data_IF_217953374482
#
_entry.id   IF_217953374482
#
_cell.length_a   1.000
_cell.length_b   1.000
_cell.length_c   1.000
_cell.angle_alpha   90.00
_cell.angle_beta   90.00
_cell.angle_gamma   90.00
#
_symmetry.space_group_name_H-M   'P 1'
#
loop_
_entity.id
_entity.type
_entity.pdbx_description
1 polymer ?
#
# COMPACT_ATOMS: atom_id res chain seq x y z
N UNK A 1 -5.23 -49.13 -32.54
CA UNK A 1 -4.38 -48.53 -31.46
C UNK A 1 -4.10 -47.14 -31.37
N UNK A 2 -5.04 -46.68 -30.44
CA UNK A 2 -5.49 -45.18 -29.99
C UNK A 2 -4.37 -44.70 -29.25
N UNK A 3 -3.67 -44.53 -29.24
CA UNK A 3 -2.68 -43.66 -27.91
C UNK A 3 -3.24 -42.00 -27.77
N UNK A 4 -4.59 -42.50 -26.25
CA UNK A 4 -4.53 -41.10 -25.77
C UNK A 4 -3.55 -40.55 -25.84
N UNK A 5 -3.30 -38.82 -25.94
CA UNK A 5 -2.24 -38.41 -25.17
C UNK A 5 -2.77 -37.22 -24.18
N UNK A 6 -3.23 -38.23 -22.66
CA UNK A 6 -3.63 -37.19 -21.75
C UNK A 6 -2.57 -36.08 -21.84
N UNK A 7 -2.86 -35.09 -21.85
CA UNK A 7 -2.55 -33.69 -21.71
C UNK A 7 -2.68 -33.58 -20.33
N UNK A 8 -2.07 -33.82 -19.13
CA UNK A 8 -2.50 -33.55 -17.56
C UNK A 8 -2.21 -31.45 -17.94
N UNK A 9 -3.48 -30.72 -17.23
CA UNK A 9 -3.55 -29.90 -16.89
C UNK A 9 -2.27 -29.70 -16.09
N UNK A 10 -1.42 -28.38 -16.84
CA UNK A 10 -0.66 -27.57 -15.90
C UNK A 10 -0.58 -26.81 -14.78
N UNK A 11 -0.46 -27.51 -13.49
CA UNK A 11 -0.93 -26.96 -12.00
C UNK A 11 -1.16 -25.11 -12.34
N UNK A 12 -1.93 -24.93 -11.77
CA UNK A 12 -1.99 -23.19 -11.41
C UNK A 12 -1.46 -22.97 -10.65
N UNK A 13 -0.40 -21.60 -10.52
CA UNK A 13 0.02 -20.94 -10.26
C UNK A 13 -0.82 -20.27 -9.43
N UNK A 14 -0.99 -20.91 -8.26
CA UNK A 14 -1.33 -19.96 -6.39
C UNK A 14 -1.13 -18.64 -6.80
N UNK A 15 -1.69 -17.84 -6.49
CA UNK A 15 -1.51 -16.18 -6.42
C UNK A 15 -1.91 -16.37 -4.64
N UNK A 16 -0.76 -15.59 -3.99
CA UNK A 16 -0.95 -15.00 -3.00
C UNK A 16 -1.01 -13.40 -2.68
N UNK A 17 -2.00 -12.73 -2.53
CA UNK A 17 -1.75 -11.37 -1.65
C UNK A 17 -1.90 -11.30 -0.24
N UNK A 18 -0.51 -10.20 0.11
CA UNK A 18 -0.33 -10.48 0.97
C UNK A 18 0.80 -9.24 1.49
N UNK A 19 0.57 -8.66 2.61
CA UNK A 19 1.58 -7.59 3.46
C UNK A 19 2.91 -7.91 2.87
N UNK A 20 3.47 -6.71 2.48
CA UNK A 20 5.20 -7.18 2.19
C UNK A 20 5.91 -7.49 3.43
N UNK A 21 7.13 -7.97 3.36
CA UNK A 21 8.01 -8.18 3.93
C UNK A 21 9.29 -7.80 3.72
N UNK A 22 10.17 -7.76 4.81
CA UNK A 22 11.54 -7.08 4.25
C UNK A 22 12.17 -8.18 3.60
N UNK A 23 11.90 -9.42 3.02
CA UNK A 23 12.96 -10.10 2.17
C UNK A 23 12.31 -9.99 0.71
N UNK A 24 11.06 -9.04 0.66
CA UNK A 24 10.69 -8.59 -0.75
C UNK A 24 11.37 -7.44 -1.39
N UNK A 25 11.74 -6.80 -0.89
CA UNK A 25 12.70 -5.11 -0.93
C UNK A 25 12.93 -5.40 -2.30
N UNK A 26 13.76 -6.48 -2.47
CA UNK A 26 15.00 -6.33 -3.71
C UNK A 26 13.77 -6.84 -4.58
N UNK A 27 13.37 -7.59 -4.84
CA UNK A 27 12.47 -7.71 -5.70
C UNK A 27 11.55 -6.99 -5.94
N UNK A 28 10.57 -5.84 -5.11
CA UNK A 28 9.50 -5.01 -5.01
C UNK A 28 10.39 -3.44 -5.88
N UNK A 29 11.73 -3.38 -5.75
CA UNK A 29 12.71 -2.41 -5.98
C UNK A 29 12.34 -2.60 -7.60
N UNK A 30 13.06 -4.18 -8.12
CA UNK A 30 13.31 -4.09 -9.24
C UNK A 30 11.75 -4.69 -10.53
N UNK A 31 10.86 -4.56 -9.56
CA UNK A 31 9.39 -4.30 -10.77
C UNK A 31 9.34 -2.35 -10.21
N UNK A 32 9.30 -2.00 -9.47
CA UNK A 32 9.27 -0.49 -9.33
C UNK A 32 10.09 -0.27 -10.45
N UNK A 33 11.40 0.00 -10.49
CA UNK A 33 12.37 0.53 -11.37
C UNK A 33 12.00 -0.31 -12.74
N UNK A 34 11.36 -1.31 -13.31
CA UNK A 34 10.73 -1.61 -14.37
C UNK A 34 9.73 -0.45 -14.93
N UNK A 35 8.69 -0.04 -14.29
CA UNK A 35 7.79 0.53 -14.11
C UNK A 35 8.31 1.95 -14.64
N UNK A 36 9.19 2.74 -13.55
CA UNK A 36 9.81 4.05 -13.60
C UNK A 36 10.34 3.71 -15.04
N UNK A 37 11.08 3.19 -15.54
CA UNK A 37 11.90 2.99 -16.68
C UNK A 37 10.89 3.45 -17.70
N UNK A 38 9.86 2.85 -17.62
CA UNK A 38 8.56 2.76 -18.76
C UNK A 38 7.65 4.37 -18.44
N UNK A 39 8.04 5.05 -17.78
CA UNK A 39 7.78 6.63 -17.07
C UNK A 39 6.17 6.25 -16.33
N UNK A 40 5.57 4.73 -16.08
CA UNK A 40 4.29 4.69 -15.39
C UNK A 40 3.89 4.92 -14.38
N UNK A 41 5.28 4.58 -13.36
CA UNK A 41 5.02 5.42 -11.93
C UNK A 41 6.65 6.29 -11.67
N UNK A 42 6.02 7.33 -10.98
CA UNK A 42 7.62 7.46 -10.23
C UNK A 42 8.83 6.69 -9.47
N UNK A 43 9.97 7.00 -10.14
CA UNK A 43 10.96 6.49 -9.32
C UNK A 43 10.65 6.02 -7.43
N UNK A 44 11.28 4.87 -6.73
CA UNK A 44 11.13 5.08 -5.32
C UNK A 44 12.08 4.84 -4.94
N UNK A 45 13.17 5.09 -4.06
CA UNK A 45 14.89 4.42 -3.57
C UNK A 45 14.40 3.25 -2.48
N UNK A 46 15.31 2.42 -2.55
CA UNK A 46 14.95 1.20 -1.54
C UNK A 46 15.07 1.86 -0.25
N UNK A 47 15.58 3.27 -0.16
CA UNK A 47 15.28 3.24 1.60
C UNK A 47 13.99 4.11 1.79
N UNK A 48 13.04 4.17 0.96
CA UNK A 48 11.40 4.77 1.13
C UNK A 48 11.04 3.24 1.27
N UNK A 49 11.55 2.12 -0.12
CA UNK A 49 10.46 1.34 0.69
C UNK A 49 10.69 0.63 1.77
N UNK A 50 11.85 0.55 2.43
CA UNK A 50 12.21 -0.11 3.59
C UNK A 50 11.96 0.70 5.12
N UNK A 51 11.81 1.86 4.49
CA UNK A 51 11.06 2.95 5.55
C UNK A 51 9.40 2.89 5.71
N UNK A 52 8.61 3.02 4.45
CA UNK A 52 7.37 2.64 4.41
C UNK A 52 6.73 0.87 4.32
N UNK A 53 7.83 0.20 4.43
CA UNK A 53 7.64 -1.64 3.93
C UNK A 53 6.04 -2.25 4.92
N UNK A 54 5.62 -1.68 5.66
CA UNK A 54 4.13 -1.80 6.50
C UNK A 54 2.73 -1.30 5.69
N UNK A 55 3.23 0.04 4.67
CA UNK A 55 2.28 -0.17 3.87
C UNK A 55 2.07 -0.99 2.42
N UNK A 56 2.98 -1.55 2.21
CA UNK A 56 2.87 -2.18 0.82
C UNK A 56 2.20 -3.70 1.34
N UNK A 57 1.44 -3.72 -0.02
CA UNK A 57 0.95 -4.91 0.11
C UNK A 57 1.41 -5.68 -1.54
N UNK A 58 1.90 -6.65 -1.27
CA UNK A 58 2.32 -7.42 -2.79
C UNK A 58 1.39 -8.83 -3.44
N UNK A 59 1.69 -8.80 -4.33
CA UNK A 59 0.84 -10.51 -4.73
C UNK A 59 2.34 -11.31 -4.94
N UNK A 60 2.16 -12.51 -5.03
CA UNK A 60 3.48 -13.51 -4.72
C UNK A 60 2.63 -14.43 -5.94
N UNK A 61 3.65 -15.20 -6.39
CA UNK A 61 3.20 -16.46 -7.51
C UNK A 61 4.65 -17.23 -7.34
N UNK A 62 4.75 -18.15 -7.16
CA UNK A 62 5.75 -19.07 -6.73
C UNK A 62 7.71 -18.60 -6.26
N UNK A 63 6.91 -18.18 -5.28
CA UNK A 63 8.06 -17.47 -5.00
C UNK A 63 8.42 -15.70 -5.72
N UNK A 64 7.73 -15.20 -6.62
CA UNK A 64 8.27 -13.83 -6.96
C UNK A 64 7.09 -13.14 -6.88
N UNK A 65 7.34 -12.04 -6.92
CA UNK A 65 6.52 -10.55 -6.27
C UNK A 65 6.32 -10.27 -8.01
N UNK A 66 4.69 -10.30 -8.32
CA UNK A 66 4.19 -10.14 -9.60
C UNK A 66 3.26 -8.66 -9.63
N UNK A 67 2.93 -8.16 -8.01
CA UNK A 67 1.91 -7.19 -8.20
C UNK A 67 2.42 -6.48 -6.83
N UNK A 68 2.42 -5.46 -6.87
CA UNK A 68 2.30 -4.53 -5.54
C UNK A 68 1.29 -3.34 -5.38
N UNK A 69 1.12 -2.79 -4.24
CA UNK A 69 0.57 -1.26 -4.28
C UNK A 69 1.13 -0.75 -2.75
N UNK A 70 1.01 0.12 -2.10
CA UNK A 70 0.67 0.70 -0.89
C UNK A 70 0.26 2.13 -0.62
N UNK A 71 -0.67 2.28 0.57
CA UNK A 71 -1.19 3.01 1.19
C UNK A 71 -0.26 3.41 2.63
N UNK A 72 -0.12 4.80 1.37
CA UNK A 72 0.55 6.18 2.73
C UNK A 72 -0.18 6.98 3.10
N UNK A 73 -0.38 7.19 4.66
CA UNK A 73 -0.78 7.93 4.98
C UNK A 73 -0.31 9.54 5.02
N UNK A 74 -1.14 10.44 4.66
CA UNK A 74 -0.74 12.11 4.41
C UNK A 74 -0.98 13.00 5.90
N UNK A 75 -2.02 12.28 6.03
CA UNK A 75 -2.52 13.21 7.08
C UNK A 75 -3.73 12.21 8.23
N UNK A 76 -4.26 12.99 9.65
CA UNK A 76 -5.72 12.12 9.73
C UNK A 76 -6.67 11.63 9.25
N UNK A 77 -7.39 12.20 8.05
CA UNK A 77 -8.39 12.38 7.25
C UNK A 77 -7.81 11.65 6.05
N UNK A 78 -6.75 11.84 5.28
CA UNK A 78 -6.23 11.40 3.83
C UNK A 78 -5.50 10.15 4.02
N UNK A 79 -5.15 9.23 2.84
CA UNK A 79 -4.02 8.87 2.96
C UNK A 79 -4.59 8.13 1.13
N UNK A 80 -3.31 7.81 0.78
CA UNK A 80 -3.08 7.72 -0.88
C UNK A 80 -2.81 6.28 -1.26
N UNK A 81 -3.50 5.66 -2.02
CA UNK A 81 -2.96 4.48 -2.71
C UNK A 81 -2.14 4.56 -4.25
N UNK A 82 -1.11 4.48 -3.50
CA UNK A 82 0.47 4.94 -4.86
C UNK A 82 1.01 3.33 -5.72
N UNK A 83 1.53 3.79 -6.19
CA UNK A 83 2.39 2.30 -7.02
C UNK A 83 1.81 1.03 -7.07
N UNK A 84 0.92 1.34 -7.65
CA UNK A 84 -0.30 -0.02 -8.12
C UNK A 84 0.53 -0.55 -9.50
N UNK A 85 0.93 -1.40 -9.12
CA UNK A 85 1.59 -2.13 -10.59
C UNK A 85 0.96 -3.02 -10.46
N UNK A 86 1.55 -4.03 -11.87
CA UNK A 86 1.44 -5.27 -11.96
C UNK A 86 1.80 -6.03 -12.85
N UNK A 87 2.82 -6.29 -13.08
CA UNK A 87 3.54 -7.43 -14.02
C UNK A 87 2.18 -8.04 -15.55
N UNK A 88 2.79 -7.34 -16.79
CA UNK A 88 1.81 -7.32 -17.94
C UNK A 88 1.18 -8.80 -18.04
N UNK A 89 1.75 -9.78 -17.66
CA UNK A 89 1.35 -11.22 -17.44
C UNK A 89 0.78 -11.46 -16.56
N UNK A 90 0.30 -10.61 -15.69
CA UNK A 90 -0.95 -11.33 -14.89
C UNK A 90 -2.08 -9.87 -14.99
N UNK A 91 -2.15 -8.82 -15.64
CA UNK A 91 -3.51 -8.24 -16.05
C UNK A 91 -4.18 -8.65 -16.25
N UNK A 92 -5.57 -8.23 -16.08
CA UNK A 92 -6.28 -8.61 -16.40
C UNK A 92 -7.61 -9.83 -15.74
N UNK A 93 -6.15 -10.58 -14.82
CA UNK A 93 -6.79 -11.42 -13.64
C UNK A 93 -7.64 -11.10 -12.20
N UNK A 94 -7.74 -9.56 -12.22
CA UNK A 94 -8.69 -9.21 -10.71
C UNK A 94 -7.14 -8.46 -9.42
N UNK A 95 -6.39 -9.03 -10.63
CA UNK A 95 -4.85 -8.31 -8.76
C UNK A 95 -5.14 -7.49 -8.43
N UNK A 96 -5.21 -6.03 -9.55
CA UNK A 96 -5.18 -4.90 -9.27
C UNK A 96 -6.51 -4.86 -7.73
N UNK A 97 -7.68 -5.22 -8.59
CA UNK A 97 -8.88 -5.23 -7.66
C UNK A 97 -8.55 -5.56 -5.93
N UNK A 98 -7.85 -6.87 -6.10
CA UNK A 98 -7.57 -7.37 -4.28
C UNK A 98 -6.58 -6.74 -3.68
N UNK A 99 -5.31 -6.10 -4.24
CA UNK A 99 -4.67 -5.14 -3.89
C UNK A 99 -5.22 -4.08 -3.34
N UNK A 100 -6.07 -3.50 -4.58
CA UNK A 100 -6.75 -2.26 -3.83
C UNK A 100 -7.57 -2.74 -2.58
N UNK A 101 -8.46 -3.29 -3.01
CA UNK A 101 -9.02 -3.87 -1.48
C UNK A 101 -8.60 -4.09 -0.04
N UNK A 102 -7.13 -5.06 -0.37
CA UNK A 102 -6.48 -4.69 1.04
C UNK A 102 -6.06 -3.86 1.60
N UNK A 103 -5.86 -2.47 0.62
CA UNK A 103 -5.47 -1.26 1.24
C UNK A 103 -6.57 -0.50 0.99
N UNK A 104 -7.42 -0.79 1.39
CA UNK A 104 -9.05 0.00 1.70
C UNK A 104 -9.31 -0.62 2.76
N UNK A 105 -9.06 -1.91 3.47
CA UNK A 105 -9.93 -3.04 4.56
C UNK A 105 -8.21 -1.95 5.44
N UNK A 106 -7.12 -1.80 4.94
CA UNK A 106 -5.82 -1.26 6.24
C UNK A 106 -6.38 0.37 5.94
N UNK A 107 -6.91 1.07 5.31
CA UNK A 107 -7.56 2.65 5.56
C UNK A 107 -8.69 2.21 6.46
N UNK A 108 -9.87 1.52 6.62
CA UNK A 108 -10.32 1.50 7.65
C UNK A 108 -10.09 1.37 8.44
N UNK A 109 -9.32 0.24 8.75
CA UNK A 109 -8.51 -0.18 9.96
C UNK A 109 -7.89 0.47 10.64
N UNK A 110 -7.03 2.17 10.15
CA UNK A 110 -6.85 3.23 10.56
C UNK A 110 -7.51 4.44 10.92
N UNK A 111 -9.27 3.75 10.44
CA UNK A 111 -10.48 4.80 10.65
C UNK A 111 -9.73 6.15 9.95
N UNK A 112 -9.34 5.40 8.71
CA UNK A 112 -9.15 6.83 7.71
C UNK A 112 -10.51 7.28 7.14
N UNK A 113 -10.74 8.49 6.85
CA UNK A 113 -12.41 8.90 6.39
C UNK A 113 -12.62 8.86 4.66
N UNK A 114 -11.16 9.03 4.49
CA UNK A 114 -10.53 9.04 2.74
C UNK A 114 -9.27 8.70 2.15
N UNK A 115 -9.81 7.48 0.93
CA UNK A 115 -8.72 7.33 0.20
C UNK A 115 -8.70 7.92 -0.95
N UNK A 116 -7.50 8.42 -1.64
CA UNK A 116 -7.17 8.95 -2.75
C UNK A 116 -5.85 8.28 -3.73
N UNK A 117 -6.51 8.77 -5.13
CA UNK A 117 -5.25 8.09 -6.27
C UNK A 117 -4.90 9.11 -7.17
N UNK A 118 -3.70 9.22 -7.66
CA UNK A 118 -3.24 9.84 -8.77
C UNK A 118 -3.11 8.80 -9.77
N UNK A 119 -3.72 8.89 -11.00
CA UNK A 119 -3.62 7.98 -11.93
C UNK A 119 -4.22 7.98 -13.14
N UNK A 120 -3.58 7.46 -14.18
CA UNK A 120 -3.34 7.64 -15.59
C UNK A 120 -4.59 7.01 -16.35
N UNK A 121 -5.22 5.98 -15.56
CA UNK A 121 -5.91 4.52 -15.69
C UNK A 121 -7.10 4.85 -14.75
N UNK A 122 -8.25 6.05 -14.52
CA UNK A 122 -8.82 6.26 -14.00
C UNK A 122 -10.26 5.89 -14.36
N UNK A 123 -10.46 5.12 -15.30
CA UNK A 123 -11.37 4.21 -15.63
C UNK A 123 -11.15 2.53 -14.69
N UNK A 124 -10.17 2.30 -14.14
CA UNK A 124 -9.99 1.40 -13.39
C UNK A 124 -10.37 1.59 -11.68
N UNK A 125 -10.37 2.54 -11.16
CA UNK A 125 -10.49 2.90 -9.46
C UNK A 125 -12.21 3.21 -9.86
N UNK A 126 -12.81 4.09 -10.72
CA UNK A 126 -14.05 4.48 -10.92
C UNK A 126 -14.48 2.77 -11.20
N UNK A 127 -14.31 2.10 -11.67
CA UNK A 127 -14.73 0.83 -11.62
C UNK A 127 -14.76 -0.26 -10.12
N UNK A 128 -13.98 0.68 -9.13
CA UNK A 128 -13.63 0.50 -7.84
C UNK A 128 -14.96 1.28 -7.04
N UNK A 129 -15.62 2.13 -7.26
CA UNK A 129 -16.05 2.97 -6.50
C UNK A 129 -15.44 3.75 -6.29
N UNK A 130 -14.41 4.53 -6.60
CA UNK A 130 -13.85 5.87 -6.24
C UNK A 130 -14.39 6.78 -7.61
N UNK A 131 -14.40 8.19 -7.01
CA UNK A 131 -14.82 9.37 -7.91
C UNK A 131 -13.92 10.28 -8.13
N UNK A 132 -14.31 11.19 -9.15
CA UNK A 132 -13.47 11.71 -9.72
C UNK A 132 -13.26 13.29 -8.99
N UNK A 133 -11.95 13.58 -8.62
CA UNK A 133 -11.99 14.85 -7.61
C UNK A 133 -10.77 15.56 -8.35
N UNK A 134 -10.95 17.12 -8.21
CA UNK A 134 -9.47 17.64 -8.48
C UNK A 134 -8.69 17.46 -7.30
N UNK A 135 -7.24 17.84 -8.12
CA UNK A 135 -5.86 17.71 -7.35
C UNK A 135 -6.17 18.63 -6.24
N UNK A 136 -6.51 19.93 -6.32
CA UNK A 136 -6.93 21.29 -5.92
C UNK A 136 -7.52 20.87 -4.48
N UNK A 137 -8.38 20.16 -4.47
CA UNK A 137 -9.13 19.62 -3.43
C UNK A 137 -8.44 18.35 -2.55
N UNK A 138 -7.06 18.45 -2.70
CA UNK A 138 -6.03 17.63 -1.89
C UNK A 138 -4.69 18.05 -1.14
N UNK A 139 -5.31 19.31 -0.62
CA UNK A 139 -4.58 20.41 -0.45
C UNK A 139 -2.82 19.40 0.38
N UNK A 140 -3.03 18.68 0.85
CA UNK A 140 -1.67 17.71 1.65
C UNK A 140 -1.06 17.20 0.50
N UNK A 141 -1.44 16.89 -0.52
CA UNK A 141 -0.91 16.28 -1.29
C UNK A 141 0.09 16.96 -2.62
N UNK A 142 -0.39 18.19 -2.63
CA UNK A 142 0.09 19.29 -3.67
C UNK A 142 1.18 19.85 -2.46
N UNK A 143 0.95 20.04 -0.90
CA UNK A 143 1.94 20.46 -0.60
C UNK A 143 3.50 19.66 0.12
N UNK A 144 2.95 18.66 0.02
CA UNK A 144 3.78 17.45 0.46
C UNK A 144 4.89 17.24 -0.75
N UNK A 145 4.03 16.66 -1.84
CA UNK A 145 4.90 16.11 -3.00
C UNK A 145 5.08 16.38 -4.21
N UNK A 146 3.53 16.87 -4.80
CA UNK A 146 3.50 17.68 -6.05
C UNK A 146 4.34 18.88 -6.44
N UNK A 147 4.51 19.86 -5.14
CA UNK A 147 5.73 20.82 -5.57
C UNK A 147 6.88 20.57 -6.02
N UNK A 148 7.25 19.08 -5.75
CA UNK A 148 8.49 18.88 -5.61
C UNK A 148 8.61 18.14 -6.78
N UNK A 149 7.63 17.68 -7.55
CA UNK A 149 7.18 16.80 -8.73
C UNK A 149 7.59 17.30 -9.82
N UNK A 150 8.97 16.43 -10.70
CA UNK A 150 9.29 16.95 -11.83
C UNK A 150 8.61 17.05 -12.75
N UNK A 151 6.79 16.53 -12.86
CA UNK A 151 6.00 16.97 -13.62
C UNK A 151 5.06 17.53 -13.43
N UNK A 152 5.03 18.39 -12.17
CA UNK A 152 4.38 19.45 -11.62
C UNK A 152 3.24 20.45 -12.37
N UNK A 153 4.44 20.85 -13.81
CA UNK A 153 3.60 21.54 -14.62
C UNK A 153 2.92 20.75 -15.87
N UNK A 154 3.11 19.94 -16.03
CA UNK A 154 2.73 18.52 -16.96
C UNK A 154 2.41 17.32 -16.32
N UNK A 155 1.59 17.72 -15.13
CA UNK A 155 1.07 16.64 -14.70
C UNK A 155 0.29 15.67 -15.29
N UNK A 156 0.09 14.36 -16.06
CA UNK A 156 -0.91 13.72 -17.26
C UNK A 156 -1.81 12.85 -16.27
N UNK A 157 -1.70 13.05 -14.88
CA UNK A 157 -2.52 12.66 -13.65
C UNK A 157 -4.10 12.88 -13.64
N UNK A 158 -4.60 12.20 -13.29
CA UNK A 158 -6.47 12.46 -12.48
C UNK A 158 -5.92 12.12 -11.12
N UNK A 159 -6.98 12.85 -10.50
CA UNK A 159 -7.12 12.41 -8.93
C UNK A 159 -8.18 12.21 -8.96
N UNK A 160 -8.35 11.03 -8.05
CA UNK A 160 -9.57 9.78 -7.56
C UNK A 160 -10.16 9.63 -6.45
N UNK A 161 -11.12 9.79 -5.84
CA UNK A 161 -11.26 9.85 -4.44
C UNK A 161 -12.09 8.76 -3.57
N UNK A 162 -12.10 7.58 -2.78
CA UNK A 162 -12.87 7.29 -2.31
C UNK A 162 -12.93 7.70 -0.55
N UNK A 163 -14.69 7.85 -0.25
CA UNK A 163 -14.78 7.87 1.34
C UNK A 163 -14.84 6.56 1.76
N UNK A 164 -14.22 6.19 3.10
CA UNK A 164 -14.21 4.97 4.15
C UNK A 164 -15.08 5.19 4.83
N UNK A 165 -16.03 4.43 4.81
CA UNK A 165 -17.38 4.26 5.54
C UNK A 165 -16.61 3.69 7.18
N UNK A 166 -16.58 4.07 8.12
CA UNK A 166 -16.02 3.76 9.42
C UNK A 166 -17.07 2.07 9.50
N UNK A 167 -15.94 1.22 10.23
CA UNK A 167 -16.40 0.49 10.42
C UNK A 167 -17.03 0.16 11.43
N UNK A 168 -18.57 -0.26 11.24
CA UNK A 168 -19.70 -0.79 12.37
C UNK A 168 -19.16 -1.04 13.62
N UNK A 169 -19.35 -0.36 14.65
CA UNK A 169 -18.82 -0.78 15.98
C UNK A 169 -18.97 -2.13 16.74
N UNK A 170 -18.86 -2.61 15.79
CA UNK A 170 -18.94 -4.54 16.61
C UNK A 170 -18.01 -3.45 17.96
N UNK A 171 -18.64 -4.16 19.33
CA UNK A 171 -18.35 -4.32 20.67
C UNK A 171 -17.06 -4.20 20.98
N UNK A 172 -15.85 -3.40 20.47
CA UNK A 172 -14.58 -3.05 20.78
C UNK A 172 -14.40 -3.86 22.34
N UNK A 173 -14.34 -5.33 22.94
CA UNK A 173 -13.96 -5.97 23.96
C UNK A 173 -13.14 -5.25 24.94
N UNK A 174 -13.54 -3.86 25.42
CA UNK A 174 -11.99 -3.49 26.17
C UNK A 174 -11.57 -4.23 27.12
N UNK A 175 -10.84 -4.69 27.07
CA UNK A 175 -9.93 -6.20 27.39
C UNK A 175 -9.24 -5.00 28.94
N UNK A 176 -10.53 -5.16 30.01
CA UNK A 176 -9.74 -3.96 30.94
C UNK A 176 -8.60 -4.44 31.76
N UNK A 177 -6.99 -3.96 31.24
CA UNK A 177 -6.10 -4.43 31.89
C UNK A 177 -6.40 -3.63 33.23
N UNK A 178 -7.23 -4.77 34.36
CA UNK A 178 -6.98 -4.02 36.03
C UNK A 178 -5.41 -4.13 36.47
N UNK A 179 -4.76 -3.02 35.94
CA UNK A 179 -3.18 -2.68 36.86
C UNK A 179 -3.93 -3.15 38.41
N UNK A 180 -2.86 -4.43 38.51
CA UNK A 180 -2.76 -4.37 39.91
C UNK A 180 -1.75 -3.78 40.75
N UNK A 181 -2.28 -2.85 41.58
CA UNK A 181 -1.30 -2.24 42.65
C UNK A 181 -0.38 -2.90 43.13
N UNK A 182 0.87 -3.48 43.14
CA UNK A 182 1.97 -4.16 43.13
C UNK A 182 3.18 -2.88 43.68
N UNK A 183 3.78 -2.56 45.05
CA UNK A 183 4.34 -1.67 45.45
C UNK A 183 5.57 -0.97 44.74
N UNK A 184 5.34 0.23 44.95
CA UNK A 184 6.61 0.66 44.16
C UNK A 184 7.98 0.75 45.33
N UNK A 185 8.89 0.19 44.91
CA UNK A 185 10.57 0.07 45.27
C UNK A 185 11.14 0.90 44.14
N UNK A 186 11.19 2.27 44.32
CA UNK A 186 12.51 3.06 43.70
C UNK A 186 13.78 2.44 43.81
N UNK A 187 14.77 2.66 42.88
CA UNK A 187 15.91 2.20 42.44
C UNK A 187 16.55 3.60 42.31
N UNK A 188 17.57 3.57 43.18
CA UNK A 188 18.23 4.68 43.81
C UNK A 188 19.07 4.72 42.15
N UNK A 189 19.33 6.41 42.04
CA UNK A 189 20.55 6.74 41.14
C UNK A 189 21.31 5.91 40.38
N UNK A 190 21.11 6.46 38.92
CA UNK A 190 22.27 6.75 38.40
C UNK A 190 23.26 7.61 38.34
N UNK A 191 24.72 7.61 38.57
CA UNK A 191 25.34 8.76 38.40
C UNK A 191 25.67 9.09 36.84
N UNK A 192 25.75 10.41 36.63
CA UNK A 192 25.67 11.37 35.30
C UNK A 192 27.33 11.36 35.12
N UNK A 193 28.02 11.11 34.22
CA UNK A 193 29.72 11.34 34.02
C UNK A 193 29.72 13.04 33.72
N UNK A 194 30.78 12.82 34.70
CA UNK A 194 31.30 14.76 34.45
C UNK A 194 32.01 14.86 33.30
N UNK A 195 31.61 15.87 32.30
CA UNK A 195 32.61 16.21 31.64
C UNK A 195 33.57 17.16 31.64
N UNK A 196 34.65 16.67 30.77
CA UNK A 196 36.07 18.05 31.05
C UNK A 196 35.79 18.40 29.84
#
# INVERSE_FOLDING_TARGET
>A
MNQQNGTSPSPAIEITVRRARLGDVQQMITLLDEFARQAEILPRSEADVYQSIRAWVVAEAAGRIIAMGSLIVLWHDLAEIRSLVIEPAYQGQGLGRQIVARLLAEAQALELPRVFALTRKPGFFLKLGFQLTRIEDLPRKVQKDCVFCPKFRACDEVAVVMPIEPAAIGERSAGLVTASKNGHQSPTGIPMPHTR
#
